data_IF_857735837144
#
_entry.id   IF_857735837144
#
_cell.length_a   1.000
_cell.length_b   1.000
_cell.length_c   1.000
_cell.angle_alpha   90.00
_cell.angle_beta   90.00
_cell.angle_gamma   90.00
#
_symmetry.space_group_name_H-M   'P 1'
#
loop_
_entity.id
_entity.type
_entity.pdbx_description
1 polymer ?
#
# COMPACT_ATOMS: atom_id res chain seq x y z
N UNK A 1 -42.48 -4.71 15.30
CA UNK A 1 -41.14 -3.68 16.22
C UNK A 1 -40.09 -5.16 16.54
N UNK A 2 -40.20 -6.31 17.65
CA UNK A 2 -39.48 -7.09 18.13
C UNK A 2 -38.48 -7.72 17.12
N UNK A 3 -39.19 -8.22 15.73
CA UNK A 3 -38.95 -9.04 14.44
C UNK A 3 -37.71 -8.15 14.08
N UNK A 4 -37.79 -6.82 14.08
CA UNK A 4 -36.88 -5.68 13.16
C UNK A 4 -35.66 -5.74 13.91
N UNK A 5 -36.00 -5.36 15.45
CA UNK A 5 -34.79 -5.60 16.09
C UNK A 5 -33.92 -6.88 16.17
N UNK A 6 -34.80 -7.52 16.30
CA UNK A 6 -34.21 -9.09 16.32
C UNK A 6 -32.96 -9.05 15.41
N UNK A 7 -33.67 -9.23 13.55
CA UNK A 7 -32.80 -8.77 12.56
C UNK A 7 -31.57 -8.25 12.33
N UNK A 8 -31.97 -6.97 12.96
CA UNK A 8 -31.07 -5.86 13.07
C UNK A 8 -30.07 -6.37 13.87
N UNK A 9 -29.59 -6.57 15.13
CA UNK A 9 -29.06 -7.52 15.94
C UNK A 9 -28.29 -8.91 15.60
N UNK A 10 -29.25 -9.70 14.84
CA UNK A 10 -28.49 -10.73 14.04
C UNK A 10 -27.44 -10.38 12.83
N UNK A 11 -27.73 -9.30 11.99
CA UNK A 11 -27.24 -8.90 11.19
C UNK A 11 -25.65 -7.82 11.60
N UNK A 12 -25.46 -7.09 12.82
CA UNK A 12 -24.87 -6.53 13.49
C UNK A 12 -23.84 -7.37 14.47
N UNK A 13 -24.40 -8.92 14.74
CA UNK A 13 -23.69 -10.03 14.66
C UNK A 13 -22.90 -10.58 13.90
N UNK A 14 -23.31 -10.96 13.12
CA UNK A 14 -22.98 -11.34 11.71
C UNK A 14 -21.32 -10.67 11.01
N UNK A 15 -21.62 -9.42 11.00
CA UNK A 15 -20.75 -8.42 10.44
C UNK A 15 -19.69 -8.18 11.29
N UNK A 16 -19.57 -8.03 12.55
CA UNK A 16 -18.41 -8.40 13.49
C UNK A 16 -17.78 -9.68 13.28
N UNK A 17 -18.76 -11.02 13.27
CA UNK A 17 -17.92 -11.91 13.25
C UNK A 17 -17.28 -12.09 11.73
N UNK A 18 -17.65 -11.30 10.74
CA UNK A 18 -17.18 -12.25 9.42
C UNK A 18 -15.94 -10.84 9.50
N UNK A 19 -16.21 -9.68 9.76
CA UNK A 19 -14.76 -8.84 9.62
C UNK A 19 -13.31 -8.75 11.00
N UNK A 20 -13.75 -9.14 12.05
CA UNK A 20 -13.07 -9.72 12.98
C UNK A 20 -11.84 -10.94 13.14
N UNK A 21 -12.45 -11.85 12.00
CA UNK A 21 -11.71 -12.92 12.04
C UNK A 21 -10.38 -12.68 10.63
N UNK A 22 -10.53 -11.16 10.21
CA UNK A 22 -10.04 -10.85 9.03
C UNK A 22 -8.40 -10.53 8.94
N UNK A 23 -7.32 -11.13 8.66
CA UNK A 23 -5.94 -10.70 8.92
C UNK A 23 -5.99 -9.04 8.21
N UNK A 24 -5.11 -8.59 8.80
CA UNK A 24 -4.36 -7.03 8.62
C UNK A 24 -4.07 -6.80 6.74
N UNK A 25 -2.98 -7.64 6.97
CA UNK A 25 -2.81 -7.92 5.00
C UNK A 25 -3.71 -7.90 4.14
N UNK A 26 -5.07 -9.00 4.36
CA UNK A 26 -6.28 -8.87 3.48
C UNK A 26 -7.07 -7.81 3.48
N UNK A 27 -7.23 -6.67 4.40
CA UNK A 27 -7.81 -5.56 4.57
C UNK A 27 -8.22 -4.46 3.42
N UNK A 28 -7.45 -4.58 2.53
CA UNK A 28 -7.66 -3.34 1.27
C UNK A 28 -8.68 -4.68 0.74
N UNK A 29 -8.60 -5.90 0.52
CA UNK A 29 -9.45 -6.58 -0.34
C UNK A 29 -10.67 -6.92 0.50
N UNK A 30 -11.15 -6.58 1.41
CA UNK A 30 -11.95 -6.45 2.43
C UNK A 30 -13.10 -5.11 1.91
N UNK A 31 -12.11 -4.22 2.65
CA UNK A 31 -12.38 -2.73 2.22
C UNK A 31 -13.10 -3.01 1.03
N UNK A 32 -12.45 -3.38 -0.09
CA UNK A 32 -13.21 -3.53 -1.57
C UNK A 32 -14.65 -4.28 -1.95
N UNK A 33 -14.52 -5.08 -1.50
CA UNK A 33 -15.40 -6.14 -1.02
C UNK A 33 -16.66 -5.47 0.08
N UNK A 34 -16.67 -4.85 0.93
CA UNK A 34 -17.99 -4.29 1.68
C UNK A 34 -18.17 -3.38 0.86
N UNK A 35 -17.54 -2.29 0.19
CA UNK A 35 -18.24 -1.53 -1.12
C UNK A 35 -19.29 -2.16 -1.86
N UNK A 36 -18.51 -3.53 -2.42
CA UNK A 36 -19.59 -4.41 -3.49
C UNK A 36 -20.92 -4.56 -2.52
N UNK A 37 -20.70 -5.17 -1.17
CA UNK A 37 -22.29 -5.37 -0.74
C UNK A 37 -22.86 -4.55 -0.38
N UNK A 38 -22.62 -3.16 0.08
CA UNK A 38 -22.92 -2.11 0.20
C UNK A 38 -23.98 -1.40 -1.55
N UNK A 39 -23.29 -1.56 -2.31
CA UNK A 39 -23.42 -1.53 -3.70
C UNK A 39 -24.99 -2.40 -4.40
N UNK A 40 -24.71 -3.54 -4.22
CA UNK A 40 -25.84 -4.19 -4.20
C UNK A 40 -27.73 -4.60 -3.08
N UNK A 41 -26.79 -3.79 -2.10
CA UNK A 41 -27.58 -3.76 -1.05
C UNK A 41 -28.48 -2.76 -1.86
N UNK A 42 -27.77 -1.49 -1.93
CA UNK A 42 -28.40 -0.09 -2.50
C UNK A 42 -29.11 -0.35 -3.96
N UNK A 43 -28.40 -1.18 -4.66
CA UNK A 43 -29.85 -1.94 -5.86
C UNK A 43 -30.94 -2.57 -5.57
N UNK A 44 -30.18 -3.54 -4.59
CA UNK A 44 -32.01 -4.41 -4.28
C UNK A 44 -33.03 -3.25 -3.43
N UNK A 45 -32.26 -2.13 -3.14
CA UNK A 45 -33.27 -1.21 -2.53
C UNK A 45 -34.08 -0.54 -3.56
N UNK A 46 -33.32 -0.08 -4.64
CA UNK A 46 -33.51 0.40 -5.52
C UNK A 46 -35.05 -0.23 -6.24
N UNK A 47 -34.54 -1.53 -6.38
CA UNK A 47 -35.68 -1.94 -6.72
C UNK A 47 -37.50 -2.12 -5.97
N UNK A 48 -37.33 -2.28 -4.56
CA UNK A 48 -38.11 -2.17 -3.83
C UNK A 48 -38.82 -0.90 -3.77
N UNK A 49 -37.97 0.63 -4.28
CA UNK A 49 -38.14 1.44 -4.16
C UNK A 49 -38.85 2.36 -5.76
N UNK A 50 -38.52 1.56 -6.73
CA UNK A 50 -38.87 1.55 -8.16
C UNK A 50 -38.11 3.22 -8.97
N UNK A 51 -36.60 3.48 -7.76
CA UNK A 51 -35.86 4.16 -8.47
C UNK A 51 -34.76 4.03 -9.41
N UNK A 52 -34.47 4.28 -10.29
CA UNK A 52 -33.79 3.27 -11.41
C UNK A 52 -32.36 4.02 -10.93
N UNK A 53 -31.95 5.37 -10.61
CA UNK A 53 -30.92 5.42 -10.35
C UNK A 53 -30.08 4.51 -9.46
N UNK A 54 -30.69 4.48 -8.36
CA UNK A 54 -30.49 3.74 -7.24
C UNK A 54 -30.15 2.38 -7.76
N UNK A 55 -30.50 1.68 -8.47
CA UNK A 55 -30.55 0.04 -9.27
C UNK A 55 -29.17 0.28 -9.99
N UNK A 56 -29.24 1.52 -11.08
CA UNK A 56 -27.51 2.09 -11.44
C UNK A 56 -26.99 1.98 -11.41
N UNK A 57 -26.36 2.93 -10.00
CA UNK A 57 -25.57 3.53 -9.25
C UNK A 57 -25.32 1.81 -8.57
N UNK A 58 -26.17 1.39 -8.15
CA UNK A 58 -25.46 0.10 -7.07
C UNK A 58 -25.19 -0.84 -7.36
N UNK A 59 -25.76 -1.32 -8.97
CA UNK A 59 -25.34 -2.64 -9.79
C UNK A 59 -23.30 -2.14 -9.90
N UNK A 60 -23.52 -0.80 -10.76
CA UNK A 60 -22.13 -0.31 -10.63
C UNK A 60 -21.14 -0.28 -9.63
N UNK A 61 -21.35 0.13 -8.43
CA UNK A 61 -20.55 0.22 -7.18
C UNK A 61 -20.45 -1.63 -6.89
N UNK A 62 -21.67 -2.39 -7.02
CA UNK A 62 -21.49 -3.53 -6.85
C UNK A 62 -20.59 -4.87 -7.49
N UNK A 63 -20.80 -4.10 -8.70
CA UNK A 63 -19.97 -5.39 -9.34
C UNK A 63 -18.43 -4.28 -9.66
N UNK A 64 -18.13 -3.00 -9.39
CA UNK A 64 -16.74 -2.58 -9.68
C UNK A 64 -15.92 -3.21 -8.21
N UNK A 65 -16.36 -2.88 -7.04
CA UNK A 65 -16.15 -3.88 -6.30
C UNK A 65 -15.70 -5.22 -5.78
N UNK A 66 -16.81 -5.97 -7.02
CA UNK A 66 -16.43 -7.30 -6.76
C UNK A 66 -15.42 -7.35 -7.31
N UNK A 67 -15.35 -7.13 -8.60
CA UNK A 67 -13.94 -6.76 -9.63
C UNK A 67 -12.47 -6.58 -8.78
N UNK A 68 -12.70 -5.85 -8.45
CA UNK A 68 -11.39 -4.94 -8.12
C UNK A 68 -10.85 -5.96 -6.47
N UNK A 69 -11.72 -6.70 -5.92
CA UNK A 69 -11.34 -7.40 -4.83
C UNK A 69 -10.64 -8.57 -5.91
N UNK A 70 -11.68 -8.74 -6.44
CA UNK A 70 -10.79 -10.46 -7.21
C UNK A 70 -9.21 -10.03 -8.00
N UNK A 71 -9.13 -8.57 -8.38
CA UNK A 71 -7.96 -8.20 -9.15
C UNK A 71 -6.61 -8.35 -8.14
N UNK A 72 -7.19 -7.74 -6.52
CA UNK A 72 -6.54 -7.73 -5.62
C UNK A 72 -5.80 -8.66 -5.08
N UNK A 73 -6.84 -9.85 -4.96
CA UNK A 73 -6.73 -11.18 -4.21
C UNK A 73 -5.57 -11.89 -5.28
N UNK A 74 -5.87 -11.89 -6.50
CA UNK A 74 -5.08 -12.01 -7.56
C UNK A 74 -3.14 -11.63 -7.42
N UNK A 75 -3.47 -9.92 -7.16
CA UNK A 75 -1.96 -9.86 -7.14
C UNK A 75 -1.50 -9.89 -5.59
N UNK A 76 -2.17 -10.14 -4.82
CA UNK A 76 -1.38 -10.14 -3.36
C UNK A 76 -1.28 -12.08 -3.57
N UNK A 77 -1.39 -12.81 -4.45
CA UNK A 77 -1.40 -14.34 -4.89
C UNK A 77 -2.16 -15.11 -3.66
N UNK A 78 -3.38 -14.60 -3.61
CA UNK A 78 -4.33 -15.27 -2.33
C UNK A 78 -5.83 -15.55 -3.36
N UNK A 79 -6.37 -16.79 -2.40
CA UNK A 79 -7.50 -16.97 -2.92
C UNK A 79 -8.77 -16.15 -2.53
N UNK A 80 -8.94 -15.73 -3.59
CA UNK A 80 -10.19 -14.76 -3.50
C UNK A 80 -11.48 -15.54 -1.82
N UNK A 81 -11.63 -16.84 -2.53
CA UNK A 81 -12.83 -17.65 -1.43
C UNK A 81 -12.14 -17.26 0.22
N UNK A 82 -10.36 -17.84 0.04
CA UNK A 82 -9.76 -17.76 1.37
C UNK A 82 -9.75 -16.23 2.24
N UNK A 83 -9.81 -15.47 1.48
CA UNK A 83 -9.87 -13.90 1.69
C UNK A 83 -11.29 -13.75 2.34
N UNK A 84 -12.35 -13.81 1.52
CA UNK A 84 -13.97 -13.67 1.90
C UNK A 84 -14.46 -14.69 3.52
N UNK A 85 -13.75 -15.84 3.10
CA UNK A 85 -14.54 -16.81 3.96
C UNK A 85 -13.43 -16.95 5.39
N UNK A 86 -12.50 -15.78 5.13
CA UNK A 86 -11.85 -14.77 6.61
C UNK A 86 -11.43 -16.18 7.46
N UNK A 87 -9.91 -16.42 7.52
CA UNK A 87 -9.40 -17.05 8.72
C UNK A 87 -9.65 -18.66 9.31
N UNK A 88 -10.46 -18.92 8.50
CA UNK A 88 -10.55 -20.31 8.93
C UNK A 88 -9.58 -21.20 8.48
N UNK A 89 -8.65 -21.42 9.78
CA UNK A 89 -6.88 -22.11 9.34
C UNK A 89 -5.93 -21.60 9.26
N UNK A 90 -6.11 -20.17 8.90
CA UNK A 90 -4.47 -19.62 9.36
C UNK A 90 -4.70 -19.24 10.74
N UNK A 91 -4.55 -20.82 11.11
CA UNK A 91 -3.87 -19.58 13.08
C UNK A 91 -2.42 -19.30 12.35
N UNK A 92 -2.37 -17.81 12.57
CA UNK A 92 -0.71 -17.38 11.96
C UNK A 92 -0.40 -17.47 13.09
N UNK A 93 0.92 -18.76 13.04
CA UNK A 93 2.27 -18.74 13.60
C UNK A 93 2.53 -17.56 13.71
N UNK A 94 2.19 -16.41 14.98
CA UNK A 94 3.04 -15.61 14.98
C UNK A 94 4.76 -15.99 14.73
N UNK A 95 5.45 -15.09 13.68
CA UNK A 95 6.67 -15.94 13.74
C UNK A 95 7.35 -14.88 14.54
N UNK A 96 7.62 -16.12 15.50
CA UNK A 96 8.32 -16.16 16.86
C UNK A 96 9.81 -15.72 16.07
N UNK A 97 10.01 -14.66 15.38
CA UNK A 97 11.30 -14.48 14.97
C UNK A 97 11.63 -12.95 15.78
N UNK A 98 11.82 -13.18 17.26
CA UNK A 98 12.41 -12.36 17.71
C UNK A 98 13.89 -12.99 17.34
N UNK A 99 14.20 -12.98 15.74
CA UNK A 99 15.61 -12.77 15.44
C UNK A 99 16.50 -11.12 15.80
N UNK A 100 17.37 -11.34 16.30
CA UNK A 100 18.11 -10.17 16.57
C UNK A 100 18.00 -9.17 14.96
N UNK A 101 17.31 -8.56 15.22
CA UNK A 101 17.41 -7.87 13.95
C UNK A 101 18.40 -6.75 13.52
N UNK A 102 19.20 -6.64 12.92
CA UNK A 102 20.54 -6.04 13.08
C UNK A 102 20.29 -4.84 13.38
N UNK A 103 21.20 -3.60 13.75
CA UNK A 103 21.53 -2.07 13.55
C UNK A 103 20.84 -1.37 12.49
N UNK A 104 19.73 -0.43 12.54
CA UNK A 104 19.13 0.23 11.33
C UNK A 104 19.90 1.49 11.49
N UNK A 105 20.11 1.79 10.06
CA UNK A 105 21.15 3.61 10.06
C UNK A 105 20.30 4.51 9.72
N UNK A 106 20.44 5.37 10.57
CA UNK A 106 19.51 6.70 10.41
C UNK A 106 19.98 7.98 9.48
N UNK A 107 19.53 8.47 8.38
CA UNK A 107 19.91 9.64 7.83
C UNK A 107 19.19 10.98 7.97
N UNK A 108 19.52 12.20 7.47
CA UNK A 108 18.60 13.19 7.46
C UNK A 108 18.50 13.65 6.38
N UNK A 109 17.53 15.11 6.42
CA UNK A 109 16.91 15.18 5.27
C UNK A 109 18.05 16.10 3.93
N UNK A 110 19.15 16.67 4.62
CA UNK A 110 20.52 17.07 3.70
C UNK A 110 21.09 15.80 2.89
N UNK A 111 21.39 14.97 3.92
CA UNK A 111 22.09 13.52 3.09
C UNK A 111 21.28 12.96 1.78
N UNK A 112 20.10 12.94 2.27
CA UNK A 112 19.54 12.42 1.09
C UNK A 112 19.50 13.57 -0.24
N UNK A 113 19.19 14.57 0.51
CA UNK A 113 18.65 15.93 -0.92
C UNK A 113 20.22 15.73 -1.14
N UNK A 114 21.23 15.47 -0.91
CA UNK A 114 22.67 15.34 -1.46
C UNK A 114 22.99 13.84 -2.55
N UNK A 115 22.09 12.76 -1.54
CA UNK A 115 22.79 11.44 -2.37
C UNK A 115 21.43 12.14 -4.01
N UNK A 116 20.45 12.69 -3.62
CA UNK A 116 19.53 12.54 -4.86
C UNK A 116 20.08 13.72 -5.27
N UNK A 117 20.87 14.62 -5.43
CA UNK A 117 21.24 15.55 -6.56
C UNK A 117 22.45 14.86 -7.52
N UNK A 118 23.38 14.23 -6.72
CA UNK A 118 24.03 13.14 -7.58
C UNK A 118 23.70 12.05 -7.79
N UNK A 119 22.40 11.57 -8.42
CA UNK A 119 21.84 10.11 -8.72
C UNK A 119 21.02 10.76 -9.87
N UNK A 120 21.69 9.62 -11.00
CA UNK A 120 20.83 9.60 -12.30
C UNK A 120 19.64 9.22 -12.38
N UNK A 121 19.64 8.20 -11.35
CA UNK A 121 18.51 7.49 -11.46
C UNK A 121 17.61 7.13 -10.11
N UNK A 122 16.18 7.79 -10.25
CA UNK A 122 15.67 7.54 -9.06
C UNK A 122 14.39 6.83 -8.87
N UNK A 123 13.84 6.32 -8.21
CA UNK A 123 12.52 5.69 -8.21
C UNK A 123 11.88 5.85 -7.07
N UNK A 124 10.56 6.23 -6.89
CA UNK A 124 9.70 6.46 -5.96
C UNK A 124 8.81 5.28 -5.77
N UNK A 125 8.60 4.26 -4.44
CA UNK A 125 7.85 3.85 -3.89
C UNK A 125 6.65 4.20 -2.88
N UNK A 126 5.75 4.66 -3.35
CA UNK A 126 4.03 5.33 -2.33
C UNK A 126 3.94 4.27 -1.78
N UNK A 127 3.39 4.55 -0.70
CA UNK A 127 2.62 3.53 0.03
C UNK A 127 1.12 4.84 0.66
N UNK A 128 0.20 3.72 1.70
CA UNK A 128 -0.68 4.36 2.02
C UNK A 128 -0.43 5.21 3.13
N UNK A 129 1.09 5.70 3.98
CA UNK A 129 1.65 6.69 4.89
C UNK A 129 2.14 7.71 3.83
N UNK A 130 2.08 7.70 2.71
CA UNK A 130 2.41 9.21 1.95
C UNK A 130 0.76 9.89 1.97
N UNK A 131 -0.45 9.28 1.73
CA UNK A 131 -1.91 9.29 1.57
C UNK A 131 -2.49 10.48 2.82
N UNK A 132 -1.73 9.38 4.14
CA UNK A 132 -2.27 9.87 5.41
C UNK A 132 -1.43 11.17 5.64
N UNK A 133 -0.54 11.59 5.15
CA UNK A 133 0.45 12.75 5.75
C UNK A 133 0.53 13.48 4.41
N UNK A 134 -0.99 13.34 3.34
CA UNK A 134 -0.84 14.19 2.41
C UNK A 134 0.63 14.84 1.66
N UNK A 135 1.37 13.80 1.48
CA UNK A 135 2.79 14.23 1.18
C UNK A 135 2.61 14.13 -0.43
N UNK A 136 1.81 13.79 -1.22
CA UNK A 136 1.74 13.91 -2.56
C UNK A 136 2.11 14.94 -3.28
N UNK A 137 1.41 16.33 -2.60
CA UNK A 137 2.24 17.31 -3.30
C UNK A 137 3.65 17.63 -3.05
N UNK A 138 4.32 17.59 -2.08
CA UNK A 138 5.70 17.90 -1.80
C UNK A 138 6.68 16.71 -2.82
N UNK A 139 6.11 15.70 -2.74
CA UNK A 139 6.52 14.48 -3.70
C UNK A 139 6.63 14.62 -5.24
N UNK A 140 5.31 15.45 -5.41
CA UNK A 140 5.54 16.04 -6.76
C UNK A 140 6.53 17.03 -7.13
N UNK A 141 6.80 18.12 -6.56
CA UNK A 141 7.83 18.97 -6.45
C UNK A 141 8.57 18.70 -6.27
N UNK A 142 9.40 17.82 -5.84
CA UNK A 142 10.84 17.21 -5.74
C UNK A 142 10.68 16.59 -6.65
N UNK A 143 10.26 15.57 -7.48
CA UNK A 143 9.72 15.17 -8.72
C UNK A 143 10.60 15.70 -10.18
N UNK A 144 9.60 16.86 -9.98
CA UNK A 144 9.82 18.05 -10.81
C UNK A 144 11.10 18.49 -10.83
N UNK A 145 11.52 19.10 -9.47
CA UNK A 145 12.70 19.67 -9.66
C UNK A 145 14.30 18.36 -9.52
N UNK A 146 13.83 17.08 -9.65
CA UNK A 146 14.86 16.60 -9.82
C UNK A 146 15.07 16.06 -11.28
N UNK A 147 14.53 16.57 -11.97
CA UNK A 147 13.89 16.06 -13.76
C UNK A 147 14.30 17.26 -13.79
N UNK A 148 13.92 18.22 -13.54
CA UNK A 148 14.76 19.39 -14.43
C UNK A 148 16.32 19.49 -13.95
N UNK A 149 17.01 18.99 -13.02
CA UNK A 149 18.30 18.70 -12.44
C UNK A 149 19.05 17.58 -14.09
N UNK A 150 17.99 17.06 -14.49
CA UNK A 150 18.82 15.89 -15.59
C UNK A 150 17.85 14.21 -14.75
N UNK A 151 17.89 14.09 -13.31
CA UNK A 151 17.86 13.11 -12.88
C UNK A 151 16.50 11.94 -13.39
N UNK A 152 16.87 11.33 -14.11
CA UNK A 152 15.42 10.58 -14.54
C UNK A 152 14.86 9.60 -13.05
N UNK A 153 13.46 10.28 -12.83
CA UNK A 153 12.59 9.75 -12.05
C UNK A 153 11.12 9.23 -12.45
N UNK A 154 11.06 8.01 -11.78
CA UNK A 154 9.70 7.24 -11.84
C UNK A 154 9.72 6.64 -10.36
N UNK A 155 8.01 6.34 -10.69
CA UNK A 155 7.68 6.02 -9.73
C UNK A 155 7.23 4.47 -9.61
N UNK A 156 7.26 3.76 -8.72
CA UNK A 156 6.69 2.02 -8.97
C UNK A 156 5.56 1.43 -7.84
N UNK A 157 4.51 1.34 -8.28
CA UNK A 157 2.90 1.42 -7.89
C UNK A 157 3.16 -0.20 -7.40
N UNK A 158 2.78 -0.46 -5.97
CA UNK A 158 2.09 -1.99 -5.65
C UNK A 158 0.83 -2.01 -6.20
N UNK A 159 -0.07 -2.75 -7.12
CA UNK A 159 -1.30 -3.36 -6.80
C UNK A 159 -1.64 -2.65 -5.96
N UNK A 160 -1.29 -3.05 -4.55
CA UNK A 160 -2.55 -3.10 -3.35
C UNK A 160 -1.91 -1.58 -2.47
N UNK A 161 -0.86 -0.79 -3.06
CA UNK A 161 -0.39 0.10 -2.72
C UNK A 161 -1.72 0.94 -1.78
N UNK A 162 -1.77 1.07 -1.06
CA UNK A 162 -3.43 2.03 -0.20
C UNK A 162 -3.93 1.28 0.58
N UNK A 163 -5.34 1.62 0.19
CA UNK A 163 -6.54 1.18 0.64
C UNK A 163 -7.33 0.95 -0.29
N UNK A 164 -6.93 1.38 -1.58
CA UNK A 164 -8.09 1.08 -2.95
C UNK A 164 -7.50 0.71 -4.20
N UNK A 165 -7.22 -0.20 -5.17
CA UNK A 165 -6.70 -0.24 -6.31
C UNK A 165 -6.38 1.03 -7.25
N UNK A 166 -5.28 1.23 -7.44
CA UNK A 166 -4.97 2.52 -8.64
C UNK A 166 -5.11 3.63 -7.51
N UNK A 167 -5.12 3.54 -5.71
CA UNK A 167 -5.03 4.71 -5.03
C UNK A 167 -3.98 5.72 -5.34
N UNK A 168 -2.87 4.80 -5.23
CA UNK A 168 -1.23 6.02 -5.51
C UNK A 168 -2.09 6.75 -6.73
N UNK A 169 -1.99 6.00 -7.86
CA UNK A 169 -1.95 6.33 -9.33
C UNK A 169 -3.28 8.04 -9.08
N UNK A 170 -4.15 7.73 -7.97
CA UNK A 170 -4.82 9.01 -8.13
C UNK A 170 -4.74 10.01 -7.40
N UNK A 171 -3.96 10.13 -6.25
CA UNK A 171 -3.24 10.74 -5.93
C UNK A 171 -2.01 11.54 -6.23
N UNK A 172 -1.25 10.70 -7.09
CA UNK A 172 -0.04 10.93 -7.84
C UNK A 172 -0.71 11.76 -9.32
N UNK A 173 -2.06 11.85 -9.77
CA UNK A 173 -2.50 12.19 -10.66
C UNK A 173 -3.18 13.80 -10.22
N UNK A 174 -3.99 13.92 -8.94
CA UNK A 174 -4.18 14.96 -8.31
C UNK A 174 -2.98 16.13 -8.13
N UNK A 175 -1.71 15.28 -7.42
CA UNK A 175 -0.89 16.03 -7.26
C UNK A 175 -0.04 16.81 -8.69
N UNK A 176 -0.47 16.20 -10.29
CA UNK A 176 -0.09 16.80 -11.27
C UNK A 176 1.48 15.67 -11.55
N UNK A 177 1.63 14.73 -11.46
CA UNK A 177 2.44 14.01 -11.74
C UNK A 177 2.60 13.15 -12.90
N UNK A 178 3.55 13.50 -14.19
CA UNK A 178 3.20 12.81 -15.49
C UNK A 178 2.56 11.48 -15.18
N UNK A 179 1.53 11.59 -16.23
CA UNK A 179 1.35 9.84 -16.25
C UNK A 179 2.53 9.44 -16.65
N UNK A 180 3.36 9.40 -17.73
CA UNK A 180 4.32 8.39 -18.07
C UNK A 180 5.35 8.29 -17.33
N UNK A 181 5.70 8.61 -16.03
CA UNK A 181 6.40 8.05 -15.32
C UNK A 181 6.02 7.54 -14.04
N UNK A 182 4.53 7.33 -14.05
CA UNK A 182 3.77 6.25 -12.73
C UNK A 182 3.43 4.93 -13.36
N UNK A 183 4.79 4.11 -13.28
CA UNK A 183 4.93 2.45 -13.46
C UNK A 183 4.54 1.37 -13.00
N UNK A 184 3.45 0.17 -12.97
CA UNK A 184 2.98 -0.88 -12.43
C UNK A 184 4.56 -1.56 -11.51
N UNK A 185 4.20 -2.48 -10.93
CA UNK A 185 4.88 -3.02 -10.00
C UNK A 185 5.73 -4.53 -11.21
N UNK A 186 5.16 -4.78 -12.40
CA UNK A 186 5.70 -5.54 -13.12
C UNK A 186 6.60 -4.82 -14.21
N UNK A 187 5.99 -3.29 -14.57
CA UNK A 187 7.04 -3.22 -15.02
C UNK A 187 8.69 -1.95 -14.82
N UNK A 188 8.35 -2.19 -13.35
CA UNK A 188 9.33 -1.37 -12.77
C UNK A 188 10.70 -2.28 -12.00
N UNK A 189 9.92 -3.58 -11.60
CA UNK A 189 10.67 -4.31 -10.68
C UNK A 189 12.26 -5.15 -11.28
N UNK A 190 12.10 -4.54 -12.79
CA UNK A 190 13.86 -5.15 -13.15
C UNK A 190 14.47 -3.98 -12.87
N UNK A 191 14.04 -2.77 -12.98
CA UNK A 191 15.29 -1.42 -12.89
C UNK A 191 15.93 -1.03 -11.86
N UNK A 192 15.06 -2.00 -10.42
CA UNK A 192 15.82 -1.47 -9.35
C UNK A 192 17.34 -2.03 -9.26
N UNK A 193 18.00 -2.78 -10.25
CA UNK A 193 18.95 -2.92 -10.42
C UNK A 193 19.84 -1.95 -10.66
N UNK A 194 18.96 -1.50 -11.59
CA UNK A 194 20.10 0.24 -12.09
C UNK A 194 19.35 1.40 -11.51
N UNK A 195 19.37 1.05 -10.43
CA UNK A 195 18.62 2.46 -9.49
C UNK A 195 19.98 2.95 -8.70
N UNK A 196 19.70 4.20 -8.22
CA UNK A 196 20.76 4.82 -7.69
C UNK A 196 20.37 5.09 -6.28
N UNK A 197 19.00 5.09 -6.59
CA UNK A 197 18.13 5.79 -5.26
C UNK A 197 16.46 5.70 -5.12
N UNK A 198 15.99 4.87 -4.36
CA UNK A 198 14.99 4.58 -4.11
C UNK A 198 14.61 5.61 -2.61
N UNK A 199 13.23 6.09 -2.71
CA UNK A 199 12.47 6.68 -1.79
C UNK A 199 11.33 5.33 -0.78
N UNK A 200 11.13 4.77 -0.20
CA UNK A 200 10.34 4.39 0.38
C UNK A 200 9.57 5.24 1.29
N UNK A 201 8.22 6.08 0.57
CA UNK A 201 7.48 6.59 1.17
C UNK A 201 5.85 6.22 1.81
N UNK A 202 6.29 5.85 2.90
CA UNK A 202 4.67 5.56 3.69
C UNK A 202 4.28 4.10 3.26
N UNK A 203 5.33 3.52 2.76
CA UNK A 203 5.18 1.70 2.40
C UNK A 203 5.77 0.97 2.97
N UNK A 204 5.45 -0.14 3.67
CA UNK A 204 5.72 -1.52 4.38
C UNK A 204 5.94 -2.57 3.64
N UNK A 205 4.37 -3.32 3.87
CA UNK A 205 4.14 -4.67 3.54
C UNK A 205 4.88 -4.81 1.81
N UNK A 206 4.19 -3.86 1.28
CA UNK A 206 4.62 -3.96 -0.20
C UNK A 206 5.95 -3.99 -0.67
N UNK A 207 6.75 -3.56 0.44
CA UNK A 207 8.59 -3.94 -0.13
C UNK A 207 9.23 -4.41 0.82
N UNK A 208 8.56 -5.63 1.08
CA UNK A 208 8.65 -6.69 2.55
C UNK A 208 9.51 -7.52 1.87
N UNK A 209 11.09 -8.04 2.27
CA UNK A 209 11.69 -9.50 1.77
C UNK A 209 10.61 -10.20 1.98
N UNK A 210 10.63 -10.42 3.03
CA UNK A 210 9.65 -11.49 3.98
C UNK A 210 8.58 -11.97 3.20
N UNK A 211 8.10 -11.15 2.18
CA UNK A 211 7.30 -11.85 1.64
C UNK A 211 7.90 -13.26 0.71
N UNK A 212 9.52 -12.77 0.12
CA UNK A 212 9.32 -14.20 -0.88
C UNK A 212 10.59 -15.06 -0.03
N UNK A 213 10.77 -14.39 1.30
CA UNK A 213 12.04 -15.68 1.77
C UNK A 213 11.63 -15.78 3.21
N UNK A 214 10.58 -15.48 3.49
CA UNK A 214 9.93 -16.50 4.73
C UNK A 214 8.25 -17.02 4.43
N UNK A 215 8.24 -18.25 4.46
CA UNK A 215 7.30 -18.94 3.63
C UNK A 215 6.32 -18.76 4.89
N UNK A 216 6.72 -19.05 6.35
CA UNK A 216 5.74 -18.67 7.69
C UNK A 216 5.16 -17.17 7.67
N UNK A 217 5.62 -16.48 6.52
CA UNK A 217 4.63 -15.06 7.02
C UNK A 217 3.40 -14.75 6.62
N UNK A 218 2.95 -14.00 7.21
CA UNK A 218 1.33 -13.80 6.69
C UNK A 218 1.00 -13.36 5.24
N UNK A 219 2.12 -12.64 4.68
CA UNK A 219 2.57 -12.08 3.49
C UNK A 219 2.91 -13.01 2.52
N UNK A 220 3.37 -14.31 2.79
CA UNK A 220 4.25 -15.17 1.93
C UNK A 220 3.83 -15.21 0.62
N UNK A 221 4.41 -15.33 -0.68
CA UNK A 221 4.00 -15.38 -2.00
C UNK A 221 3.56 -14.34 -2.61
N UNK A 222 3.21 -13.04 -1.74
CA UNK A 222 2.83 -12.16 -2.01
C UNK A 222 4.07 -11.36 -3.13
N UNK A 223 3.72 -10.83 -3.99
CA UNK A 223 4.48 -10.11 -5.34
C UNK A 223 5.10 -8.92 -4.33
N UNK A 224 6.27 -8.50 -4.44
CA UNK A 224 6.33 -6.87 -3.60
C UNK A 224 7.28 -6.16 -4.55
N UNK A 225 7.71 -5.12 -4.85
CA UNK A 225 8.96 -4.13 -4.96
C UNK A 225 10.15 -4.67 -4.22
N UNK A 226 11.18 -5.20 -5.31
CA UNK A 226 12.33 -5.35 -4.89
C UNK A 226 13.20 -4.53 -4.78
N UNK A 227 13.01 -3.07 -4.11
CA UNK A 227 13.61 -1.45 -3.61
C UNK A 227 15.07 -2.02 -3.26
N UNK A 228 15.71 -3.35 -2.33
CA UNK A 228 16.48 -3.74 -1.85
C UNK A 228 17.68 -4.24 -2.61
N UNK A 229 17.53 -4.13 -4.16
CA UNK A 229 18.52 -4.79 -5.59
C UNK A 229 18.86 -2.78 -5.53
N UNK A 230 18.24 -1.77 -5.06
CA UNK A 230 19.12 -1.01 -5.76
C UNK A 230 19.92 -0.30 -4.92
N UNK A 231 21.47 0.90 -5.02
CA UNK A 231 22.21 1.13 -4.38
C UNK A 231 22.03 1.54 -2.96
N UNK A 232 21.13 2.62 -3.16
CA UNK A 232 20.57 2.82 -1.88
C UNK A 232 19.15 3.13 -1.67
N UNK A 233 18.56 2.71 -0.27
CA UNK A 233 17.26 2.77 -0.41
C UNK A 233 16.63 3.65 1.23
N UNK A 234 15.64 4.40 1.22
CA UNK A 234 16.06 5.61 1.96
C UNK A 234 13.86 5.11 2.24
N UNK A 235 14.12 4.20 4.00
CA UNK A 235 12.71 4.15 3.86
C UNK A 235 12.29 5.08 5.07
N UNK A 236 11.01 6.00 4.50
CA UNK A 236 10.72 7.30 5.39
C UNK A 236 9.65 6.23 6.65
N UNK A 237 9.75 6.87 7.17
CA UNK A 237 9.11 6.04 8.83
C UNK A 237 8.88 6.77 10.27
N UNK A 238 7.52 6.50 10.79
CA UNK A 238 7.42 7.20 11.97
C UNK A 238 8.36 6.60 13.08
N UNK A 239 8.11 5.60 12.95
CA UNK A 239 9.11 4.55 13.98
C UNK A 239 9.51 3.39 13.66
N UNK A 240 9.94 2.68 13.96
CA UNK A 240 10.23 0.98 13.40
C UNK A 240 9.00 -0.03 13.95
N UNK A 241 7.94 0.12 14.19
CA UNK A 241 6.61 -0.06 14.37
C UNK A 241 6.29 -0.79 12.71
N UNK A 242 5.87 -2.09 13.41
CA UNK A 242 5.16 -3.16 12.06
C UNK A 242 4.05 -2.47 10.83
N UNK A 243 4.01 -2.91 9.87
CA UNK A 243 2.39 -2.42 9.40
C UNK A 243 1.70 -3.28 9.33
N UNK A 244 0.86 -3.18 8.19
CA UNK A 244 -0.70 -4.01 9.00
C UNK A 244 -0.27 -5.43 8.64
N UNK A 245 -0.09 -5.74 7.90
CA UNK A 245 0.19 -7.42 8.29
C UNK A 245 0.97 -7.76 9.71
N UNK A 246 1.23 -6.92 10.24
CA UNK A 246 1.72 -7.35 11.86
C UNK A 246 3.65 -7.97 11.32
N UNK A 247 3.87 -7.85 10.40
CA UNK A 247 5.30 -8.36 10.39
C UNK A 247 6.37 -7.36 10.20
N UNK A 248 7.24 -7.75 10.73
CA UNK A 248 8.82 -7.19 10.38
C UNK A 248 9.44 -6.90 9.28
N UNK A 249 10.34 -5.92 8.97
CA UNK A 249 10.56 -5.42 7.39
C UNK A 249 12.25 -5.76 7.32
N UNK A 250 12.87 -6.95 7.02
CA UNK A 250 14.33 -7.06 6.94
C UNK A 250 14.89 -5.90 6.30
N UNK A 251 13.93 -5.06 5.02
CA UNK A 251 14.43 -4.14 4.00
C UNK A 251 15.38 -3.19 5.33
N UNK A 252 14.78 -2.67 6.13
CA UNK A 252 14.85 -1.58 6.72
C UNK A 252 16.48 -1.84 7.49
N UNK A 253 17.17 -3.17 8.19
CA UNK A 253 18.34 -2.97 8.55
C UNK A 253 19.38 -3.79 7.53
N UNK A 254 18.69 -3.87 5.81
CA UNK A 254 20.11 -4.32 5.16
C UNK A 254 20.82 -2.88 4.87
N UNK A 255 22.00 -3.09 4.28
CA UNK A 255 23.56 -2.42 4.32
C UNK A 255 23.43 -1.16 3.51
N UNK A 256 22.12 -1.52 2.64
CA UNK A 256 21.95 -0.30 1.42
C UNK A 256 21.11 0.54 1.80
N UNK A 257 19.96 -0.12 2.73
CA UNK A 257 19.15 0.86 3.58
C UNK A 257 19.16 1.77 4.56
N UNK A 258 18.58 3.28 4.66
CA UNK A 258 18.77 4.36 5.75
C UNK A 258 17.43 4.85 5.98
N UNK A 259 17.65 4.71 6.96
CA UNK A 259 16.10 5.45 8.05
C UNK A 259 15.84 7.04 7.84
N UNK A 260 14.92 7.40 7.00
CA UNK A 260 14.40 9.11 7.83
C UNK A 260 12.64 8.46 8.78
N UNK A 261 13.49 8.82 10.24
CA UNK A 261 12.08 9.33 10.97
C UNK A 261 11.71 11.00 10.83
N UNK A 262 10.22 10.70 11.08
CA UNK A 262 9.49 11.74 10.84
C UNK A 262 7.92 11.58 10.39
N UNK A 263 7.19 12.57 10.15
CA UNK A 263 6.13 12.81 9.60
C UNK A 263 6.66 12.99 7.80
N UNK A 264 6.21 12.14 6.89
CA UNK A 264 6.48 11.98 5.73
C UNK A 264 6.35 13.29 4.93
N UNK A 265 5.58 13.91 4.95
CA UNK A 265 5.26 15.55 4.66
C UNK A 265 6.30 16.28 4.93
N UNK A 266 6.37 16.20 6.30
CA UNK A 266 7.77 17.28 6.61
C UNK A 266 8.75 16.99 6.06
N UNK A 267 9.37 15.50 6.17
CA UNK A 267 11.00 15.20 5.94
C UNK A 267 10.81 15.12 4.70
N UNK A 268 9.98 15.54 3.65
CA UNK A 268 9.81 15.50 2.18
C UNK A 268 9.96 17.07 1.79
N UNK A 269 9.22 17.41 2.70
CA UNK A 269 9.13 19.38 2.58
C UNK A 269 10.86 19.70 3.09
N UNK A 270 11.82 19.05 3.95
CA UNK A 270 12.95 18.93 4.05
C UNK A 270 13.93 18.77 3.44
N UNK A 271 14.18 17.72 2.44
CA UNK A 271 14.62 17.51 1.62
C UNK A 271 14.40 18.22 0.69
N UNK A 272 13.04 18.76 0.01
CA UNK A 272 13.04 19.92 -0.94
C UNK A 272 13.45 21.24 -0.55
N UNK A 273 13.68 21.66 0.66
CA UNK A 273 14.42 22.74 0.96
C UNK A 273 16.05 22.72 0.76
N UNK A 274 16.71 21.05 0.87
CA UNK A 274 17.74 21.55 0.97
C UNK A 274 18.28 20.96 -0.55
N UNK A 275 17.34 20.82 -1.13
CA UNK A 275 17.49 20.60 -2.78
C UNK A 275 17.92 22.06 -3.47
#
# INVERSE_FOLDING_TARGET
MPALLLMTLIAFAFGWHLVASIGGADMPVVVSMLNSYSGWAAAAAGFMLSNDLLIVVGALVGSSGAILSYIMCKAMNRSFISVIAGGFGTDGVASTADEEMGEYRETNAEDVADMLKNATSVIITPGYGMAVAQAQYPVAEITKRLRDLGVKVRFGIHPVAGRLPGHMNVLLAEAKVPYDIVLEMDEINDDFNDTDVVLVIGANDTVNPAAMEDPGSPIAGMPVLEVWKAQNVIGFKRSMNTGYAGVQNPLFFKDNTQMLFGDAKASVEAILKAL
#
